data_IF_434670637159
#
_entry.id   IF_434670637159
#
_cell.length_a   1.000
_cell.length_b   1.000
_cell.length_c   1.000
_cell.angle_alpha   90.00
_cell.angle_beta   90.00
_cell.angle_gamma   90.00
#
_symmetry.space_group_name_H-M   'P 1'
#
loop_
_entity.id
_entity.type
_entity.pdbx_description
1 polymer ?
#
# COMPACT_ATOMS: atom_id res chain seq x y z
N UNK A 1 -0.43 -12.40 -0.88
CA UNK A 1 0.22 -12.14 0.23
C UNK A 1 0.06 -13.59 1.23
N UNK A 2 -0.79 -14.61 0.54
CA UNK A 2 -0.50 -15.96 1.72
C UNK A 2 0.89 -16.63 1.48
N UNK A 3 1.39 -16.13 -0.06
CA UNK A 3 2.73 -16.88 -0.37
C UNK A 3 3.78 -16.13 0.49
N UNK A 4 3.76 -15.11 1.00
CA UNK A 4 5.02 -14.17 1.38
C UNK A 4 4.26 -14.75 3.16
N UNK A 5 3.33 -15.12 3.81
CA UNK A 5 3.33 -15.28 4.88
C UNK A 5 3.18 -16.35 5.26
N UNK A 6 3.42 -17.57 4.57
CA UNK A 6 3.70 -18.76 4.12
C UNK A 6 5.37 -19.38 4.22
N UNK A 7 6.15 -18.46 3.38
CA UNK A 7 7.53 -18.18 3.02
C UNK A 7 8.06 -17.77 4.70
N UNK A 8 7.68 -17.18 4.97
CA UNK A 8 7.79 -16.49 7.21
C UNK A 8 7.29 -17.84 7.89
N UNK A 9 6.17 -18.31 7.72
CA UNK A 9 5.71 -18.76 9.16
C UNK A 9 6.28 -20.30 8.61
N UNK A 10 7.07 -21.13 7.35
CA UNK A 10 7.71 -21.95 7.28
C UNK A 10 8.96 -22.18 7.35
N UNK A 11 9.87 -20.63 7.67
CA UNK A 11 11.01 -20.22 7.83
C UNK A 11 11.92 -20.13 6.22
N UNK A 12 11.29 -20.21 5.33
CA UNK A 12 11.88 -20.04 3.91
C UNK A 12 12.27 -18.76 3.84
N UNK A 13 11.39 -17.69 4.45
CA UNK A 13 11.97 -16.11 4.80
C UNK A 13 12.20 -15.68 6.29
N UNK A 14 12.82 -14.99 6.96
CA UNK A 14 12.83 -14.34 8.03
C UNK A 14 12.08 -13.64 8.53
N UNK A 15 11.02 -12.62 7.61
CA UNK A 15 10.57 -11.57 7.66
C UNK A 15 9.58 -11.68 6.27
N UNK A 16 8.71 -10.85 6.34
CA UNK A 16 7.89 -10.60 5.08
C UNK A 16 6.94 -8.79 5.42
N UNK A 17 7.37 -7.87 5.01
CA UNK A 17 7.06 -6.47 4.64
C UNK A 17 5.24 -6.77 3.79
N UNK A 18 4.38 -6.15 4.37
CA UNK A 18 3.13 -6.04 3.81
C UNK A 18 2.53 -5.05 3.66
N UNK A 19 1.90 -4.46 2.63
CA UNK A 19 1.16 -3.41 2.36
C UNK A 19 -0.39 -3.27 3.60
N UNK A 20 -0.73 -2.71 4.28
CA UNK A 20 -1.94 -2.78 4.96
C UNK A 20 -3.37 -1.50 5.03
N UNK A 21 -2.52 -0.94 4.27
CA UNK A 21 -3.46 0.49 4.20
C UNK A 21 -2.76 1.30 3.24
N UNK A 22 -3.46 2.38 2.64
CA UNK A 22 -3.27 3.34 1.56
C UNK A 22 -3.92 4.66 2.11
N UNK A 23 -3.61 5.91 2.47
CA UNK A 23 -4.24 7.29 2.46
C UNK A 23 -5.44 7.36 1.68
N UNK A 24 -5.18 6.87 0.64
CA UNK A 24 -6.13 7.34 0.00
C UNK A 24 -7.44 5.94 -0.30
N UNK A 25 -6.85 4.90 -0.76
CA UNK A 25 -7.83 4.20 -0.64
C UNK A 25 -8.26 3.18 0.14
N UNK A 26 -7.95 3.42 1.47
CA UNK A 26 -8.21 2.87 2.74
C UNK A 26 -7.29 1.42 2.56
N UNK A 27 -7.81 0.32 3.45
CA UNK A 27 -6.48 -0.36 3.69
C UNK A 27 -6.90 -1.59 2.53
N UNK A 28 -5.95 -1.93 2.79
CA UNK A 28 -5.65 -3.41 1.60
C UNK A 28 -6.19 -4.62 2.30
N UNK A 29 -7.52 -5.31 1.95
CA UNK A 29 -8.74 -5.89 2.16
C UNK A 29 -8.48 -7.39 2.63
N UNK A 30 -7.27 -7.97 1.77
CA UNK A 30 -7.37 -9.52 2.21
C UNK A 30 -6.48 -9.72 2.96
N UNK A 31 -5.51 -8.76 3.48
CA UNK A 31 -4.16 -8.84 4.78
C UNK A 31 -4.98 -9.15 5.96
N UNK A 32 -6.41 -8.21 6.03
CA UNK A 32 -6.96 -8.23 7.67
C UNK A 32 -7.80 -9.51 7.91
N UNK A 33 -8.15 -10.09 6.84
CA UNK A 33 -8.37 -11.73 7.23
C UNK A 33 -7.17 -12.47 7.03
N UNK A 34 -6.01 -12.55 6.74
CA UNK A 34 -5.40 -13.50 6.71
C UNK A 34 -4.09 -13.09 8.05
N UNK A 35 -4.23 -12.03 8.34
CA UNK A 35 -3.27 -11.39 9.64
C UNK A 35 -3.58 -12.52 10.90
N UNK A 36 -4.50 -12.68 10.84
CA UNK A 36 -4.91 -13.26 12.42
C UNK A 36 -4.79 -14.11 12.87
N UNK A 37 -4.86 -15.39 11.43
CA UNK A 37 -4.53 -16.59 11.45
C UNK A 37 -3.20 -16.78 11.18
N UNK A 38 -2.13 -16.37 10.34
CA UNK A 38 -0.93 -16.44 9.73
C UNK A 38 -0.21 -16.97 11.12
N UNK A 39 -0.07 -16.42 12.89
CA UNK A 39 0.94 -16.65 13.87
C UNK A 39 2.01 -16.14 13.72
N UNK A 40 1.70 -14.89 12.42
CA UNK A 40 2.98 -14.30 12.68
C UNK A 40 2.72 -13.02 13.66
N UNK A 41 3.69 -12.25 13.89
CA UNK A 41 3.45 -10.58 14.93
C UNK A 41 4.59 -9.49 13.90
N UNK A 42 3.74 -8.59 14.15
CA UNK A 42 3.86 -7.01 13.42
C UNK A 42 5.41 -6.64 14.42
N UNK A 43 6.79 -6.49 13.86
CA UNK A 43 7.53 -6.41 13.98
C UNK A 43 8.01 -5.03 14.19
N UNK A 44 7.84 -4.15 13.06
CA UNK A 44 7.88 -2.92 12.71
C UNK A 44 7.03 -2.48 11.56
N UNK A 45 7.25 -1.03 11.12
CA UNK A 45 6.16 0.06 10.39
C UNK A 45 6.95 0.30 9.63
N UNK A 46 6.37 0.57 8.13
CA UNK A 46 7.06 1.71 7.11
C UNK A 46 6.05 2.49 6.60
N UNK A 47 6.10 3.86 6.35
CA UNK A 47 5.81 4.85 5.37
C UNK A 47 6.27 4.93 4.11
N UNK A 48 5.69 4.99 3.31
CA UNK A 48 6.32 5.28 2.07
C UNK A 48 5.19 5.81 1.42
N UNK A 49 5.90 7.36 0.82
CA UNK A 49 5.40 8.40 0.13
C UNK A 49 5.22 7.61 -1.48
N UNK A 50 3.97 7.29 -2.01
CA UNK A 50 4.17 6.93 -3.34
C UNK A 50 3.64 8.15 -4.65
N UNK A 51 4.37 8.33 -4.69
CA UNK A 51 5.16 9.15 -6.42
C UNK A 51 4.96 8.97 -7.93
N UNK A 52 4.03 9.27 -8.47
CA UNK A 52 4.21 8.84 -10.13
C UNK A 52 5.04 9.89 -10.88
N UNK A 53 5.86 9.08 -12.06
CA UNK A 53 6.51 10.03 -12.76
C UNK A 53 5.82 9.71 -14.28
N UNK A 54 5.47 10.82 -15.38
CA UNK A 54 5.34 10.71 -16.30
C UNK A 54 7.01 10.35 -17.37
N UNK A 55 7.15 9.17 -17.63
CA UNK A 55 8.03 8.94 -18.40
C UNK A 55 7.87 7.71 -19.96
N UNK A 56 9.04 8.49 -20.54
CA UNK A 56 9.03 7.61 -22.06
C UNK A 56 10.64 8.00 -22.44
N UNK A 57 10.87 7.21 -23.87
CA UNK A 57 11.89 7.42 -24.74
C UNK A 57 11.96 8.73 -25.47
N UNK A 58 10.91 9.19 -25.49
CA UNK A 58 10.88 10.84 -26.42
C UNK A 58 10.34 12.07 -25.74
N UNK A 59 10.70 13.23 -25.39
CA UNK A 59 10.14 14.24 -24.56
C UNK A 59 8.56 14.87 -25.15
N UNK A 60 7.97 13.76 -26.12
CA UNK A 60 6.41 14.29 -26.53
C UNK A 60 6.61 15.12 -27.49
N UNK A 61 5.68 15.92 -27.93
CA UNK A 61 4.38 15.58 -27.44
C UNK A 61 3.73 13.81 -27.56
N UNK A 62 2.76 13.54 -26.10
CA UNK A 62 2.09 12.40 -26.41
C UNK A 62 0.82 12.36 -26.51
N UNK A 63 0.15 11.75 -27.06
CA UNK A 63 -1.05 11.16 -27.73
C UNK A 63 -1.74 10.50 -26.07
N UNK A 64 -1.33 9.00 -25.68
CA UNK A 64 -1.61 8.19 -24.47
C UNK A 64 -0.56 8.31 -23.23
N UNK A 65 -0.86 7.62 -22.21
CA UNK A 65 -0.22 7.34 -21.15
C UNK A 65 -0.88 5.70 -20.37
N UNK A 66 -0.29 4.97 -20.68
CA UNK A 66 -0.37 3.91 -20.03
C UNK A 66 -0.06 3.52 -18.44
N UNK A 67 -0.85 2.97 -17.56
CA UNK A 67 -0.46 2.74 -16.40
C UNK A 67 -1.62 1.98 -15.86
N UNK A 68 -1.39 1.45 -14.33
CA UNK A 68 -2.28 1.32 -13.70
C UNK A 68 -3.84 1.86 -13.50
N UNK A 69 -5.18 1.46 -13.88
CA UNK A 69 -6.21 2.24 -13.44
C UNK A 69 -6.26 3.46 -12.30
N UNK A 70 -5.59 2.83 -11.00
CA UNK A 70 -5.46 3.52 -9.93
C UNK A 70 -4.57 4.57 -10.42
N UNK A 71 -3.45 4.17 -10.75
CA UNK A 71 -2.32 5.66 -11.29
C UNK A 71 -2.72 6.29 -12.28
N UNK A 72 -3.55 5.73 -13.05
CA UNK A 72 -4.05 6.93 -14.01
C UNK A 72 -5.15 7.90 -13.14
N UNK A 73 -5.85 7.64 -12.54
CA UNK A 73 -7.14 8.28 -11.60
C UNK A 73 -6.47 8.95 -10.64
N UNK A 74 -4.91 8.99 -10.35
CA UNK A 74 -4.52 9.75 -9.14
C UNK A 74 -3.85 10.97 -10.25
N UNK A 75 -3.38 10.41 -11.50
CA UNK A 75 -3.06 11.73 -12.24
C UNK A 75 -3.95 12.33 -13.26
N UNK A 76 -5.64 12.00 -13.32
CA UNK A 76 -6.30 12.51 -14.03
C UNK A 76 -5.96 13.85 -14.59
N UNK A 77 -5.87 14.47 -13.98
CA UNK A 77 -6.09 16.57 -13.98
C UNK A 77 -4.89 16.61 -14.80
N UNK A 78 -3.57 16.21 -13.63
CA UNK A 78 -2.72 16.48 -14.69
C UNK A 78 -2.70 15.59 -16.85
N UNK A 79 -2.89 14.50 -17.17
CA UNK A 79 -3.79 13.86 -17.80
C UNK A 79 -4.28 14.55 -18.47
N UNK A 80 -5.36 15.17 -18.63
CA UNK A 80 -6.49 16.43 -19.00
C UNK A 80 -5.61 17.64 -19.36
N UNK A 81 -4.70 18.42 -18.50
CA UNK A 81 -4.63 19.90 -18.70
C UNK A 81 -3.17 19.14 -20.27
N UNK A 82 -2.62 18.04 -19.95
CA UNK A 82 -1.91 17.60 -21.36
C UNK A 82 -2.91 17.35 -22.42
N UNK A 83 -3.55 17.23 -22.88
CA UNK A 83 -4.54 16.22 -23.42
C UNK A 83 -3.89 14.73 -24.00
N UNK A 84 -3.58 13.95 -23.06
CA UNK A 84 -2.81 12.66 -22.93
C UNK A 84 -4.31 11.74 -22.45
N UNK A 85 -4.39 10.73 -23.50
CA UNK A 85 -5.11 9.72 -23.23
C UNK A 85 -5.27 8.68 -22.17
N UNK A 86 -5.35 8.13 -21.06
CA UNK A 86 -5.34 7.53 -20.40
C UNK A 86 -5.60 6.20 -20.74
N UNK A 87 -4.54 5.32 -20.87
CA UNK A 87 -4.66 3.33 -21.09
C UNK A 87 -4.44 2.80 -20.15
N UNK A 88 -5.46 2.06 -20.11
CA UNK A 88 -5.26 0.63 -18.79
C UNK A 88 -4.39 0.00 -19.07
N UNK A 89 -3.22 -0.67 -18.19
CA UNK A 89 -2.38 -1.74 -17.79
C UNK A 89 -2.79 -2.16 -16.81
N UNK A 90 -2.25 -3.64 -16.67
CA UNK A 90 -1.84 -5.00 -15.87
C UNK A 90 -1.55 -4.12 -14.14
N UNK A 91 -0.55 -3.54 -14.22
CA UNK A 91 0.75 -2.59 -13.37
C UNK A 91 1.21 -1.16 -14.04
N UNK A 92 1.83 -0.57 -12.93
CA UNK A 92 2.64 0.48 -13.46
C UNK A 92 3.43 0.22 -13.83
N UNK A 93 4.58 -0.93 -13.82
CA UNK A 93 5.67 -1.16 -14.12
C UNK A 93 5.59 -2.23 -15.15
N UNK A 94 4.81 -2.49 -15.22
CA UNK A 94 4.03 -3.69 -16.44
C UNK A 94 4.34 -2.25 -17.65
N UNK A 95 3.76 -1.17 -17.04
CA UNK A 95 3.19 -0.62 -18.14
C UNK A 95 4.47 0.35 -18.50
N UNK A 96 5.46 0.63 -17.99
CA UNK A 96 6.57 0.93 -18.43
C UNK A 96 7.81 0.19 -19.27
N UNK A 97 7.22 -1.35 -18.40
CA UNK A 97 8.00 -1.87 -19.36
C UNK A 97 7.51 -1.89 -20.71
N UNK A 98 6.19 -2.05 -20.72
CA UNK A 98 5.64 -1.80 -22.32
C UNK A 98 5.96 -0.74 -23.35
N UNK A 99 5.36 0.62 -22.85
CA UNK A 99 6.36 1.50 -23.31
C UNK A 99 7.82 1.69 -23.97
N UNK A 100 8.76 0.78 -23.23
CA UNK A 100 10.01 0.36 -23.27
C UNK A 100 10.02 -0.33 -24.61
N UNK A 101 9.38 -1.12 -24.56
CA UNK A 101 9.23 -2.27 -25.81
C UNK A 101 9.05 -1.65 -27.01
N UNK A 102 7.44 -0.94 -26.82
CA UNK A 102 6.93 -0.71 -27.91
C UNK A 102 7.74 0.76 -28.74
N UNK A 103 8.64 1.47 -28.19
CA UNK A 103 9.66 2.44 -28.96
C UNK A 103 9.06 3.30 -29.82
N UNK A 104 7.32 3.75 -29.10
CA UNK A 104 6.87 4.35 -29.78
C UNK A 104 6.94 5.85 -29.41
N UNK A 105 7.41 6.91 -30.05
CA UNK A 105 7.59 8.28 -29.74
C UNK A 105 6.33 8.89 -28.92
N UNK A 106 5.17 8.67 -29.24
CA UNK A 106 3.80 9.13 -28.66
C UNK A 106 3.08 8.67 -27.71
N UNK A 107 3.53 7.80 -27.04
CA UNK A 107 3.24 6.76 -26.08
C UNK A 107 4.24 7.25 -24.86
N UNK A 108 3.72 7.15 -23.21
CA UNK A 108 3.74 7.54 -22.48
C UNK A 108 3.49 6.37 -21.48
N UNK A 109 4.55 6.43 -20.15
CA UNK A 109 3.98 5.54 -19.27
C UNK A 109 3.46 6.31 -17.39
N UNK A 110 2.96 6.16 -17.14
CA UNK A 110 2.95 6.91 -15.60
C UNK A 110 2.96 5.37 -14.57
N UNK A 111 4.35 5.47 -13.43
CA UNK A 111 5.04 5.14 -12.93
C UNK A 111 5.67 5.61 -11.63
N UNK A 112 6.17 4.99 -10.87
CA UNK A 112 7.41 5.54 -9.82
C UNK A 112 8.42 5.13 -10.99
N UNK A 113 9.30 6.38 -10.04
CA UNK A 113 10.51 6.66 -10.77
C UNK A 113 11.95 5.46 -11.33
N UNK A 114 11.58 5.03 -10.60
CA UNK A 114 12.43 3.42 -10.38
C UNK A 114 12.21 2.96 -11.50
N UNK A 115 11.18 2.90 -12.15
CA UNK A 115 10.61 2.06 -13.48
C UNK A 115 11.43 2.63 -14.66
N UNK A 116 12.07 4.37 -14.54
CA UNK A 116 12.28 4.65 -15.67
C UNK A 116 14.01 4.49 -15.72
N UNK A 117 13.98 4.17 -14.24
CA UNK A 117 16.18 3.01 -14.70
C UNK A 117 15.85 1.97 -15.09
N UNK A 118 15.06 1.11 -14.61
CA UNK A 118 14.88 -0.40 -15.01
C UNK A 118 14.65 -0.36 -16.00
N UNK A 119 13.88 0.43 -17.19
CA UNK A 119 13.09 -0.15 -17.93
C UNK A 119 14.19 1.06 -19.44
N UNK A 120 14.85 1.85 -19.29
CA UNK A 120 15.77 2.77 -20.06
C UNK A 120 14.78 3.57 -20.32
N UNK A 121 13.85 4.09 -19.54
CA UNK A 121 12.77 5.29 -19.85
C UNK A 121 13.85 6.98 -19.83
N UNK A 122 13.10 7.98 -19.49
CA UNK A 122 13.36 9.38 -19.15
C UNK A 122 12.08 9.87 -18.51
N UNK A 123 12.58 10.70 -17.64
CA UNK A 123 11.28 11.12 -16.96
C UNK A 123 11.55 12.21 -17.38
N UNK A 124 9.95 12.64 -17.96
CA UNK A 124 9.27 13.49 -18.43
C UNK A 124 9.06 14.88 -17.76
N UNK A 125 8.21 13.97 -16.45
CA UNK A 125 7.74 15.00 -15.60
C UNK A 125 7.61 13.91 -14.14
N UNK A 126 7.94 14.65 -13.42
CA UNK A 126 8.12 14.09 -11.97
C UNK A 126 6.74 14.10 -11.11
N UNK A 127 6.24 13.80 -10.58
CA UNK A 127 5.18 13.96 -9.37
C UNK A 127 4.27 14.52 -10.06
N UNK A 128 3.70 13.58 -10.95
CA UNK A 128 2.06 14.00 -11.68
C UNK A 128 1.30 13.42 -11.44
N UNK A 129 1.35 12.75 -9.77
CA UNK A 129 0.09 12.92 -9.09
C UNK A 129 -1.10 14.15 -8.96
N UNK A 130 -1.55 14.05 -8.69
CA UNK A 130 -3.32 14.97 -8.48
C UNK A 130 -3.12 15.92 -7.24
N UNK A 131 -2.65 15.22 -6.28
CA UNK A 131 -2.33 15.86 -4.91
C UNK A 131 -0.97 14.76 -4.00
N UNK A 132 -0.53 15.29 -3.24
CA UNK A 132 1.13 14.94 -2.62
C UNK A 132 0.82 13.89 -1.58
N UNK A 133 -0.72 13.70 -0.99
CA UNK A 133 -0.05 12.88 0.32
C UNK A 133 -0.46 11.70 0.09
N UNK A 134 -0.43 11.06 -0.82
CA UNK A 134 -0.75 9.79 -1.31
C UNK A 134 0.41 8.61 -0.44
N UNK A 135 0.33 7.69 1.10
CA UNK A 135 1.45 7.08 1.70
C UNK A 135 0.75 5.55 1.97
N UNK A 136 1.67 5.11 1.72
CA UNK A 136 1.00 3.46 1.63
C UNK A 136 1.90 3.10 3.56
N UNK A 137 0.78 2.08 4.21
CA UNK A 137 1.68 1.53 5.32
C UNK A 137 1.82 0.92 5.33
N UNK A 138 3.14 0.06 5.53
CA UNK A 138 3.39 -1.33 5.64
C UNK A 138 3.68 -1.67 7.10
N UNK A 139 3.46 -3.05 7.07
CA UNK A 139 4.46 -3.88 8.65
C UNK A 139 5.29 -4.83 8.16
N UNK A 140 5.90 -4.75 8.85
CA UNK A 140 6.93 -5.64 8.82
C UNK A 140 6.41 -7.32 10.09
N UNK A 141 6.38 -8.47 9.23
CA UNK A 141 5.75 -9.74 10.16
C UNK A 141 6.96 -10.45 10.17
N UNK A 142 7.11 -10.94 11.63
CA UNK A 142 8.20 -12.03 11.40
C UNK A 142 7.24 -12.87 12.86
N UNK A 143 8.09 -14.34 12.91
CA UNK A 143 7.67 -15.21 14.14
C UNK A 143 7.62 -14.71 15.52
N UNK A 144 8.63 -14.38 15.45
CA UNK A 144 8.95 -13.56 16.89
C UNK A 144 8.48 -12.86 17.15
N UNK A 145 7.60 -12.37 18.17
CA UNK A 145 7.00 -10.80 18.83
C UNK A 145 8.59 -10.21 19.03
N UNK A 146 7.86 -9.09 18.77
CA UNK A 146 9.27 -7.74 19.37
C UNK A 146 9.07 -7.64 20.89
N UNK A 147 10.17 -7.67 21.94
CA UNK A 147 9.98 -7.73 23.30
C UNK A 147 10.00 -6.37 23.15
N UNK A 148 8.76 -6.10 24.14
CA UNK A 148 8.80 -4.23 24.73
C UNK A 148 9.31 -3.78 25.59
N UNK A 149 10.46 -4.73 25.81
CA UNK A 149 11.41 -4.44 27.35
C UNK A 149 13.00 -3.60 26.00
N UNK A 150 12.76 -4.00 24.82
CA UNK A 150 13.63 -3.62 23.62
C UNK A 150 13.31 -2.38 23.32
N UNK A 151 12.04 -1.65 23.41
CA UNK A 151 12.06 -0.69 23.35
C UNK A 151 11.65 0.75 24.28
N UNK A 152 12.52 0.50 25.27
CA UNK A 152 12.79 1.38 26.22
C UNK A 152 12.97 3.08 25.81
N UNK A 153 12.01 3.89 26.23
CA UNK A 153 12.13 5.16 25.33
C UNK A 153 11.46 5.73 24.34
N UNK A 154 11.33 4.32 23.35
CA UNK A 154 10.79 4.60 21.84
C UNK A 154 9.27 4.85 22.23
N UNK A 155 8.37 5.41 21.27
CA UNK A 155 6.77 5.58 20.68
C UNK A 155 6.50 3.93 20.48
N UNK A 156 5.68 3.20 20.82
CA UNK A 156 5.28 2.00 20.21
C UNK A 156 3.98 2.07 20.48
N UNK A 157 3.38 1.21 18.75
CA UNK A 157 2.29 1.18 19.03
C UNK A 157 1.92 -0.52 18.67
N UNK A 158 0.40 -1.01 19.28
CA UNK A 158 0.39 -2.27 19.35
C UNK A 158 -0.96 -2.41 18.60
N UNK A 159 -1.25 -3.32 17.68
CA UNK A 159 -2.12 -3.69 17.10
C UNK A 159 -2.58 -5.18 17.12
N UNK A 160 -3.69 -5.22 17.48
CA UNK A 160 -4.80 -6.72 18.17
C UNK A 160 -5.79 -6.77 17.34
N UNK A 161 -6.29 -7.78 16.97
CA UNK A 161 -7.85 -7.84 16.80
C UNK A 161 -8.57 -8.56 18.34
N UNK A 162 -9.96 -8.21 18.13
CA UNK A 162 -10.18 -9.08 19.05
C UNK A 162 -11.79 -9.28 18.70
N UNK A 163 -12.75 -10.28 19.62
CA UNK A 163 -14.04 -10.46 19.17
C UNK A 163 -14.66 -9.82 20.23
N UNK A 164 -15.94 -9.84 19.99
CA UNK A 164 -16.72 -9.32 20.92
C UNK A 164 -17.89 -10.16 20.73
N UNK A 165 -19.11 -10.15 21.63
CA UNK A 165 -20.06 -11.50 21.44
C UNK A 165 -21.67 -10.26 21.01
N UNK A 166 -22.46 -10.54 20.43
CA UNK A 166 -23.35 -10.18 19.61
C UNK A 166 -23.97 -9.90 21.01
N UNK A 167 -23.79 -8.75 21.94
CA UNK A 167 -25.04 -8.74 22.30
C UNK A 167 -25.32 -7.04 22.99
N UNK A 168 -25.98 -6.40 23.30
CA UNK A 168 -26.27 -4.97 23.44
C UNK A 168 -24.58 -3.96 24.21
N UNK A 169 -24.08 -3.56 24.12
CA UNK A 169 -22.94 -2.52 24.44
C UNK A 169 -21.65 -3.28 24.67
N UNK A 170 -21.84 -4.88 24.06
CA UNK A 170 -20.90 -4.93 23.97
C UNK A 170 -18.83 -4.74 23.44
N UNK A 171 -19.71 -3.74 22.61
CA UNK A 171 -18.52 -3.18 21.89
C UNK A 171 -17.82 -2.15 22.90
N UNK A 172 -18.95 -1.64 23.16
CA UNK A 172 -19.06 -0.42 24.72
C UNK A 172 -17.82 -0.67 25.41
N UNK A 173 -18.30 -1.66 26.06
CA UNK A 173 -17.69 -2.43 27.05
C UNK A 173 -15.88 -2.79 26.82
N UNK A 174 -16.03 -3.44 26.07
CA UNK A 174 -14.24 -3.46 25.33
C UNK A 174 -14.05 -2.13 25.25
N UNK A 175 -14.12 -1.19 25.13
CA UNK A 175 -13.52 -0.06 24.68
C UNK A 175 -13.29 0.92 25.64
N UNK A 176 -14.43 0.81 26.49
CA UNK A 176 -13.99 1.41 28.11
C UNK A 176 -13.24 0.93 28.85
N UNK A 177 -12.67 -0.34 28.65
CA UNK A 177 -11.47 -0.88 29.71
C UNK A 177 -10.08 -0.48 28.88
N UNK A 178 -9.91 -0.33 27.48
CA UNK A 178 -9.27 0.38 27.21
C UNK A 178 -8.90 2.01 27.64
N UNK A 179 -9.76 2.82 28.00
CA UNK A 179 -10.27 4.06 28.14
C UNK A 179 -9.82 4.64 29.58
N UNK A 180 -10.20 3.03 30.58
CA UNK A 180 -10.03 3.02 32.14
C UNK A 180 -8.80 3.02 32.08
N UNK A 181 -7.87 2.52 31.65
CA UNK A 181 -6.21 1.91 31.70
C UNK A 181 -5.48 2.84 30.51
N UNK A 182 -6.36 4.66 30.33
CA UNK A 182 -5.15 5.14 29.89
C UNK A 182 -4.86 4.82 28.21
N UNK A 183 -5.22 4.11 27.65
CA UNK A 183 -5.01 3.64 26.55
C UNK A 183 -5.32 4.22 25.17
N UNK A 184 -4.55 5.06 24.75
CA UNK A 184 -5.14 5.98 23.43
C UNK A 184 -5.29 4.83 22.23
N UNK A 185 -6.47 4.73 21.64
CA UNK A 185 -6.58 4.01 20.65
C UNK A 185 -7.20 5.12 19.59
N UNK A 186 -5.41 4.66 18.38
CA UNK A 186 -5.53 5.49 17.67
C UNK A 186 -6.40 5.56 16.46
N UNK A 187 -6.77 3.88 16.32
CA UNK A 187 -7.45 3.14 14.82
C UNK A 187 -8.44 2.17 15.80
N UNK A 188 -9.56 2.41 15.00
CA UNK A 188 -10.99 1.35 15.39
C UNK A 188 -11.14 0.63 14.06
N UNK A 189 -10.68 -0.73 13.43
CA UNK A 189 -11.89 -1.16 11.98
C UNK A 189 -12.76 -2.14 12.54
N UNK A 190 -13.94 -2.28 11.86
CA UNK A 190 -14.66 -3.52 12.56
C UNK A 190 -14.74 -4.56 10.98
N UNK A 191 -14.63 -5.74 11.56
CA UNK A 191 -14.83 -6.73 9.91
C UNK A 191 -15.88 -7.75 10.50
N UNK A 192 -16.50 -8.22 9.58
CA UNK A 192 -17.66 -9.04 9.67
C UNK A 192 -17.18 -10.40 8.96
N UNK A 193 -17.29 -11.31 10.11
CA UNK A 193 -17.04 -12.78 9.87
C UNK A 193 -17.80 -13.32 9.70
N UNK A 194 -18.17 -13.80 8.10
CA UNK A 194 -19.44 -14.76 7.71
C UNK A 194 -20.49 -13.94 7.02
N UNK A 195 -21.53 -14.10 7.08
CA UNK A 195 -22.92 -14.19 6.93
C UNK A 195 -23.58 -15.51 7.68
N UNK A 196 -23.27 -15.23 8.98
CA UNK A 196 -24.62 -15.11 9.97
C UNK A 196 -26.02 -14.94 9.52
#
# INVERSE_FOLDING_TARGET
FEDALEAVSTGRAGSAIIPIENSRHGRVADIHFLLPDSGLSIVAEHFMEIHHALMAKSTGPFSAAYSHPQALGQSREYLRAKGIVPLSYADTAGAAAYVAEQGDSKIAAIAPALAAELYGLSIVEDRVEDAADNTTRFVVLAKEPLDPATLAGEVAMTTFVFEVNNVPAALYKALGSFATNGVNITKLESYQQGTS
#
